data_IF_568910326830
#
_entry.id   IF_568910326830
#
_cell.length_a   1.000
_cell.length_b   1.000
_cell.length_c   1.000
_cell.angle_alpha   90.00
_cell.angle_beta   90.00
_cell.angle_gamma   90.00
#
_symmetry.space_group_name_H-M   'P 1'
#
loop_
_entity.id
_entity.type
_entity.pdbx_description
1 polymer ?
#
# COMPACT_ATOMS: atom_id res chain seq x y z
N UNK A 1 11.61 5.01 -20.67
CA UNK A 1 12.83 4.86 -21.74
C UNK A 1 11.22 5.30 -22.80
N UNK A 2 11.38 6.31 -23.45
CA UNK A 2 10.72 7.26 -24.53
C UNK A 2 11.56 6.37 -25.68
N UNK A 3 10.41 5.74 -26.65
CA UNK A 3 10.75 5.17 -27.68
C UNK A 3 10.38 6.56 -28.73
N UNK A 4 11.62 7.54 -29.33
CA UNK A 4 12.08 8.10 -29.92
C UNK A 4 12.37 7.47 -31.34
N UNK A 5 12.09 8.14 -33.02
CA UNK A 5 11.92 7.80 -34.00
C UNK A 5 13.84 7.64 -34.24
N UNK A 6 14.32 7.66 -33.55
CA UNK A 6 16.13 7.25 -33.66
C UNK A 6 16.65 5.76 -33.99
N UNK A 7 16.19 5.32 -34.94
CA UNK A 7 17.34 4.47 -36.14
C UNK A 7 18.12 3.85 -35.01
N UNK A 8 17.58 2.31 -35.05
CA UNK A 8 18.65 1.11 -35.02
C UNK A 8 17.86 -0.24 -35.23
N UNK A 9 18.51 -0.30 -36.88
CA UNK A 9 17.90 -1.46 -37.24
C UNK A 9 16.23 -1.94 -37.53
N UNK A 10 15.69 -1.62 -38.55
CA UNK A 10 14.58 -1.82 -38.79
C UNK A 10 14.70 -2.86 -39.82
N UNK A 11 14.63 -4.09 -40.06
CA UNK A 11 14.00 -5.04 -40.85
C UNK A 11 12.66 -5.05 -41.25
N UNK A 12 12.76 -4.87 -42.72
CA UNK A 12 10.68 -4.90 -43.11
C UNK A 12 11.04 -6.15 -44.36
N UNK A 13 9.78 -6.74 -44.55
CA UNK A 13 10.00 -7.65 -44.95
C UNK A 13 8.64 -6.87 -46.08
N UNK A 14 8.70 -7.28 -47.68
CA UNK A 14 8.35 -6.88 -48.67
C UNK A 14 6.64 -7.02 -48.98
N UNK A 15 6.45 -7.97 -48.51
CA UNK A 15 4.77 -8.26 -48.31
C UNK A 15 4.15 -7.90 -47.48
N UNK A 16 4.07 -6.91 -46.85
CA UNK A 16 2.93 -6.06 -46.06
C UNK A 16 2.11 -5.24 -47.12
N UNK A 17 1.20 -5.61 -47.65
CA UNK A 17 0.20 -4.28 -48.54
C UNK A 17 -0.56 -3.46 -47.14
N UNK A 18 -0.02 -3.45 -46.22
CA UNK A 18 -0.73 -2.24 -44.67
C UNK A 18 0.25 -2.46 -43.86
N UNK A 19 1.17 -1.48 -43.97
CA UNK A 19 1.90 -1.16 -43.35
C UNK A 19 1.28 -0.80 -41.84
N UNK A 20 2.09 -1.73 -40.61
CA UNK A 20 1.97 -1.90 -39.66
C UNK A 20 3.55 -2.21 -38.98
N UNK A 21 3.53 -1.34 -37.99
CA UNK A 21 4.72 -1.12 -37.15
C UNK A 21 4.24 -1.43 -36.09
N UNK A 22 5.70 -2.13 -35.02
CA UNK A 22 5.66 -2.86 -34.20
C UNK A 22 6.85 -2.31 -33.15
N UNK A 23 6.25 -1.69 -31.86
CA UNK A 23 7.24 -0.81 -31.19
C UNK A 23 7.41 -2.28 -30.00
N UNK A 24 8.54 -2.35 -29.47
CA UNK A 24 9.07 -3.21 -28.70
C UNK A 24 9.86 -2.80 -27.48
N UNK A 25 9.19 -2.24 -26.32
CA UNK A 25 10.01 -1.72 -25.01
C UNK A 25 10.57 -3.07 -24.06
N UNK A 26 11.84 -3.43 -23.76
CA UNK A 26 12.67 -4.37 -23.01
C UNK A 26 12.58 -3.25 -21.87
N UNK A 27 12.51 -3.78 -20.61
CA UNK A 27 12.81 -3.73 -19.51
C UNK A 27 13.67 -5.13 -19.03
N UNK A 28 14.77 -4.63 -17.92
CA UNK A 28 15.80 -5.59 -17.87
C UNK A 28 16.50 -5.63 -16.69
N UNK A 29 16.77 -6.75 -15.62
CA UNK A 29 17.35 -5.81 -14.88
C UNK A 29 17.01 -5.67 -13.25
N UNK A 30 14.83 -6.09 -13.66
CA UNK A 30 14.81 -5.67 -12.29
C UNK A 30 14.50 -6.84 -11.45
N UNK A 31 14.04 -6.56 -10.26
CA UNK A 31 13.51 -7.31 -9.09
C UNK A 31 12.85 -6.54 -7.78
N UNK A 32 11.89 -7.09 -7.66
CA UNK A 32 11.04 -8.26 -7.64
C UNK A 32 10.50 -8.61 -8.82
N UNK A 33 9.72 -9.17 -8.92
CA UNK A 33 8.95 -10.23 -10.37
C UNK A 33 7.90 -9.08 -10.24
N UNK A 34 7.01 -8.57 -9.79
CA UNK A 34 5.74 -7.95 -9.90
C UNK A 34 5.81 -6.29 -10.70
N UNK A 35 6.27 -6.45 -11.98
CA UNK A 35 6.19 -4.87 -12.55
C UNK A 35 5.54 -5.44 -14.06
N UNK A 36 4.58 -4.83 -14.39
CA UNK A 36 3.85 -4.20 -15.35
C UNK A 36 3.84 -3.05 -16.24
N UNK A 37 4.27 -3.14 -17.64
CA UNK A 37 4.38 -2.18 -18.86
C UNK A 37 3.41 -1.80 -19.50
N UNK A 38 2.80 -0.28 -19.64
CA UNK A 38 2.18 0.34 -20.26
C UNK A 38 2.91 1.27 -20.94
N UNK A 39 1.69 1.25 -22.61
CA UNK A 39 2.25 2.20 -23.57
C UNK A 39 0.99 3.23 -23.02
N UNK A 40 1.85 4.48 -22.98
CA UNK A 40 1.34 6.09 -23.54
C UNK A 40 1.53 6.77 -25.09
N UNK A 41 0.35 7.04 -25.29
CA UNK A 41 0.64 7.73 -26.81
C UNK A 41 0.07 9.50 -26.57
N UNK A 42 1.50 9.84 -26.97
CA UNK A 42 0.54 11.35 -27.05
C UNK A 42 0.77 11.99 -28.34
N UNK A 43 -0.07 12.99 -28.80
CA UNK A 43 -2.09 13.01 -28.41
C UNK A 43 -2.19 11.26 -28.15
N UNK A 44 -3.69 11.04 -27.24
CA UNK A 44 -4.26 10.08 -27.27
C UNK A 44 -5.06 10.00 -28.46
N UNK A 45 -4.84 8.16 -29.27
CA UNK A 45 -4.76 7.70 -30.74
C UNK A 45 -6.10 7.23 -29.89
N UNK A 46 -7.24 7.37 -30.60
CA UNK A 46 -8.54 6.50 -30.60
C UNK A 46 -8.31 5.01 -31.64
N UNK A 47 -6.86 4.80 -32.03
CA UNK A 47 -6.92 3.58 -33.36
C UNK A 47 -6.02 2.91 -32.89
N UNK A 48 -5.27 2.86 -31.80
CA UNK A 48 -4.06 2.09 -31.49
C UNK A 48 -5.12 0.66 -31.03
N UNK A 49 -5.23 0.22 -32.30
CA UNK A 49 -5.86 -1.54 -32.07
C UNK A 49 -4.22 -2.56 -31.67
N UNK A 50 -4.70 -2.91 -30.71
CA UNK A 50 -3.91 -4.11 -30.50
C UNK A 50 -2.52 -3.78 -29.55
N UNK A 51 -2.98 -3.33 -28.44
CA UNK A 51 -1.81 -3.62 -27.35
C UNK A 51 -1.78 -4.86 -26.70
N UNK A 52 -0.69 -5.76 -27.21
CA UNK A 52 -0.35 -7.03 -27.06
C UNK A 52 0.57 -7.11 -25.58
N UNK A 53 0.29 -6.71 -24.75
CA UNK A 53 1.14 -6.70 -23.16
C UNK A 53 1.53 -8.06 -23.37
N UNK A 54 2.74 -8.70 -23.41
CA UNK A 54 3.54 -10.02 -23.26
C UNK A 54 3.05 -10.21 -21.61
N UNK A 55 2.14 -10.98 -20.86
CA UNK A 55 1.79 -11.41 -19.78
C UNK A 55 2.79 -11.77 -19.23
N UNK A 56 3.93 -12.58 -19.02
CA UNK A 56 4.90 -12.83 -18.32
C UNK A 56 6.61 -12.21 -18.42
N UNK A 57 7.14 -11.79 -17.68
CA UNK A 57 8.50 -11.68 -17.40
C UNK A 57 9.13 -12.95 -17.61
N UNK A 58 10.16 -13.01 -18.59
CA UNK A 58 11.05 -13.99 -18.52
C UNK A 58 12.11 -13.94 -17.51
N UNK A 59 12.21 -15.19 -16.82
CA UNK A 59 13.26 -15.13 -15.78
C UNK A 59 14.53 -15.76 -16.24
N UNK A 60 15.43 -14.70 -15.87
CA UNK A 60 16.83 -14.61 -16.25
C UNK A 60 17.44 -15.69 -14.58
N UNK A 61 19.00 -15.36 -14.86
CA UNK A 61 19.02 -16.35 -13.61
C UNK A 61 19.12 -15.68 -12.34
N UNK A 62 19.41 -14.36 -12.27
CA UNK A 62 19.13 -13.94 -10.89
C UNK A 62 18.22 -12.65 -11.51
N UNK A 63 17.60 -11.82 -12.57
CA UNK A 63 16.96 -10.74 -13.09
C UNK A 63 15.90 -11.27 -13.89
N UNK A 64 14.46 -10.69 -13.42
CA UNK A 64 13.52 -10.54 -14.52
C UNK A 64 13.45 -9.47 -15.61
N UNK A 65 13.29 -10.18 -16.87
CA UNK A 65 13.04 -9.05 -18.30
C UNK A 65 11.59 -9.33 -18.49
N UNK A 66 10.88 -8.57 -19.22
CA UNK A 66 9.96 -8.30 -19.71
C UNK A 66 9.82 -7.79 -21.03
N UNK A 67 9.28 -8.18 -21.92
CA UNK A 67 9.30 -6.66 -22.87
C UNK A 67 7.19 -6.67 -23.32
N UNK A 68 6.96 -5.38 -23.64
CA UNK A 68 6.16 -5.18 -24.01
C UNK A 68 6.19 -4.89 -25.85
N UNK A 69 5.01 -5.07 -26.17
CA UNK A 69 4.85 -5.07 -27.46
C UNK A 69 3.81 -3.95 -28.13
N UNK A 70 3.72 -2.95 -28.88
CA UNK A 70 2.99 -2.14 -29.10
C UNK A 70 2.46 -2.42 -30.75
N UNK A 71 1.48 -2.53 -31.28
CA UNK A 71 0.98 -2.21 -32.63
C UNK A 71 0.57 -0.70 -32.79
N UNK A 72 1.05 -0.37 -33.90
CA UNK A 72 0.39 0.56 -34.46
C UNK A 72 0.42 0.91 -35.69
N UNK A 73 -0.32 1.80 -36.23
CA UNK A 73 -0.48 1.99 -37.67
C UNK A 73 0.50 2.79 -38.97
N UNK A 74 0.86 2.81 -40.17
CA UNK A 74 1.68 3.44 -40.82
C UNK A 74 1.21 4.91 -39.96
N UNK A 75 -0.11 5.40 -39.97
CA UNK A 75 -0.35 6.78 -40.53
C UNK A 75 -0.14 7.70 -39.08
N UNK A 76 -0.67 6.38 -37.68
CA UNK A 76 -0.18 6.89 -36.45
C UNK A 76 1.71 7.19 -36.42
N UNK A 77 2.56 6.30 -36.97
CA UNK A 77 3.60 6.02 -36.76
C UNK A 77 4.61 7.39 -37.73
N UNK A 78 3.83 7.33 -38.70
CA UNK A 78 4.40 8.50 -39.76
C UNK A 78 3.98 10.76 -39.23
N UNK A 79 2.93 10.23 -38.47
CA UNK A 79 2.35 12.05 -38.08
C UNK A 79 3.71 12.57 -36.65
N UNK A 80 4.37 13.62 -37.56
CA UNK A 80 4.92 14.03 -36.67
C UNK A 80 4.35 15.11 -35.54
N UNK A 81 5.15 14.89 -34.52
CA UNK A 81 4.47 15.07 -33.18
C UNK A 81 3.57 14.10 -31.96
N UNK A 82 3.67 12.83 -32.67
CA UNK A 82 3.25 11.89 -32.33
C UNK A 82 4.47 11.51 -31.06
N UNK A 83 4.58 11.10 -29.82
CA UNK A 83 4.91 10.05 -28.97
C UNK A 83 4.91 9.28 -28.56
N UNK A 84 5.38 7.98 -28.36
CA UNK A 84 5.19 6.45 -27.86
C UNK A 84 5.85 6.14 -26.60
N UNK A 85 5.49 6.54 -24.94
CA UNK A 85 6.23 6.31 -23.84
C UNK A 85 5.98 5.00 -23.13
N UNK A 86 7.06 4.53 -23.01
CA UNK A 86 6.94 3.35 -22.70
C UNK A 86 7.03 3.07 -20.74
N UNK A 87 6.06 3.11 -20.21
CA UNK A 87 6.33 3.28 -18.51
C UNK A 87 6.08 2.19 -17.93
N UNK A 88 6.91 1.68 -16.98
CA UNK A 88 6.51 0.95 -15.79
C UNK A 88 6.07 1.10 -14.56
N UNK A 89 5.01 -0.22 -14.10
CA UNK A 89 4.60 0.65 -13.23
C UNK A 89 4.62 -0.98 -11.53
N UNK A 90 4.67 -0.82 -10.45
CA UNK A 90 5.05 -1.84 -9.78
C UNK A 90 3.10 -2.49 -9.59
N UNK A 91 2.91 -3.69 -9.74
CA UNK A 91 1.65 -4.47 -10.17
C UNK A 91 1.61 -5.27 -8.23
N UNK A 92 1.56 -3.70 -7.28
CA UNK A 92 1.13 -4.43 -6.11
C UNK A 92 -0.01 -4.92 -6.03
N UNK A 93 0.04 -6.19 -5.72
CA UNK A 93 -1.22 -7.43 -5.37
C UNK A 93 -1.75 -6.65 -4.23
N UNK A 94 -3.43 -6.56 -4.70
CA UNK A 94 -4.53 -5.90 -4.08
C UNK A 94 -4.90 -6.92 -2.68
N UNK A 95 -4.29 -8.00 -2.91
CA UNK A 95 -4.26 -8.68 -1.64
C UNK A 95 -3.55 -8.45 -0.26
N UNK A 96 -2.04 -7.73 -0.49
CA UNK A 96 -1.19 -7.15 0.55
C UNK A 96 -1.83 -5.34 1.23
N UNK A 97 -2.56 -4.91 0.34
CA UNK A 97 -2.79 -3.86 0.77
C UNK A 97 -4.04 -4.20 1.70
N UNK A 98 -5.22 -5.09 1.12
CA UNK A 98 -6.15 -6.14 2.33
C UNK A 98 -5.46 -6.28 3.71
N UNK A 99 -4.29 -7.08 3.76
CA UNK A 99 -4.26 -8.04 4.94
C UNK A 99 -3.51 -6.64 5.18
N UNK A 100 -2.96 -5.86 5.24
CA UNK A 100 -2.41 -4.76 5.78
C UNK A 100 -3.52 -3.78 6.74
N UNK A 101 -4.62 -3.44 5.97
CA UNK A 101 -5.74 -2.88 6.70
C UNK A 101 -6.26 -3.82 7.58
N UNK A 102 -6.47 -5.06 7.49
CA UNK A 102 -6.74 -5.65 8.42
C UNK A 102 -5.92 -5.87 9.75
N UNK A 103 -4.49 -5.58 9.84
CA UNK A 103 -3.48 -5.64 10.90
C UNK A 103 -4.06 -4.84 11.07
N UNK A 104 -3.96 -3.56 10.73
CA UNK A 104 -4.65 -1.92 11.47
C UNK A 104 -5.53 -2.09 12.86
N UNK A 105 -6.31 -2.80 11.78
CA UNK A 105 -8.14 -2.44 12.34
C UNK A 105 -7.56 -3.28 13.75
N UNK A 106 -7.23 -4.67 13.62
CA UNK A 106 -7.09 -5.80 14.97
C UNK A 106 -6.10 -4.67 15.76
N UNK A 107 -5.22 -4.18 15.29
CA UNK A 107 -4.31 -3.94 16.30
C UNK A 107 -5.12 -2.36 17.22
N UNK A 108 -5.89 -1.87 16.11
CA UNK A 108 -6.42 -0.33 17.11
C UNK A 108 -7.95 -0.88 17.97
N UNK A 109 -8.26 -2.19 17.37
CA UNK A 109 -9.24 -3.00 17.98
C UNK A 109 -8.98 -3.56 19.74
N UNK A 110 -7.80 -3.58 19.30
CA UNK A 110 -6.92 -4.17 20.30
C UNK A 110 -6.40 -3.45 21.32
N UNK A 111 -5.98 -2.42 21.18
CA UNK A 111 -5.20 -1.02 22.05
C UNK A 111 -6.88 -0.24 22.70
N UNK A 112 -7.79 -0.12 22.09
CA UNK A 112 -9.30 0.25 22.88
C UNK A 112 -9.70 -0.89 24.04
N UNK A 113 -9.66 -2.03 23.83
CA UNK A 113 -9.91 -2.99 24.78
C UNK A 113 -8.97 -2.85 25.69
N UNK A 114 -7.54 -2.69 25.82
CA UNK A 114 -6.88 -2.60 26.79
C UNK A 114 -6.63 -1.16 27.80
N UNK A 115 -7.05 -0.65 26.95
CA UNK A 115 -7.30 1.08 27.08
C UNK A 115 -8.30 1.03 28.17
N UNK A 116 -9.30 0.29 27.47
CA UNK A 116 -10.89 0.30 28.37
C UNK A 116 -10.81 -0.94 29.77
N UNK A 117 -9.83 -1.77 29.60
CA UNK A 117 -10.05 -2.48 30.53
C UNK A 117 -8.94 -1.94 32.03
N UNK A 118 -7.81 -0.90 31.40
CA UNK A 118 -6.70 -0.40 32.23
C UNK A 118 -7.62 0.72 33.00
N UNK A 119 -8.28 1.13 32.16
CA UNK A 119 -8.83 2.38 32.95
C UNK A 119 -10.44 1.65 33.97
N UNK A 120 -10.76 0.67 33.53
CA UNK A 120 -11.58 -0.20 34.22
C UNK A 120 -11.03 -0.53 35.66
N UNK A 121 -9.99 -0.99 35.75
CA UNK A 121 -8.99 -1.87 36.47
C UNK A 121 -8.57 -0.30 37.79
N UNK A 122 -8.18 0.85 36.77
CA UNK A 122 -7.65 1.71 37.82
C UNK A 122 -9.23 2.52 38.67
N UNK A 123 -10.37 2.89 37.82
CA UNK A 123 -11.70 3.39 38.80
C UNK A 123 -11.50 1.94 39.85
N UNK A 124 -11.46 0.52 39.92
CA UNK A 124 -11.78 -0.07 40.87
C UNK A 124 -10.91 0.02 41.90
N UNK A 125 -9.93 0.06 41.57
CA UNK A 125 -8.43 0.49 42.33
C UNK A 125 -8.47 1.54 43.18
N UNK A 126 -9.21 2.98 42.62
CA UNK A 126 -9.00 4.47 42.93
C UNK A 126 -10.50 4.15 44.08
N UNK A 127 -11.73 3.11 44.24
CA UNK A 127 -12.49 3.17 44.59
C UNK A 127 -11.67 2.52 45.82
N UNK A 128 -11.12 1.32 45.73
CA UNK A 128 -10.63 0.48 46.47
C UNK A 128 -10.09 1.17 47.97
N UNK A 129 -9.09 2.23 47.47
CA UNK A 129 -8.08 3.26 47.99
C UNK A 129 -9.38 3.88 48.67
N UNK A 130 -10.08 4.49 47.84
CA UNK A 130 -11.07 5.35 48.79
C UNK A 130 -11.84 5.03 50.05
N UNK A 131 -12.28 3.91 49.91
CA UNK A 131 -13.19 3.13 50.93
C UNK A 131 -12.23 2.76 52.38
N UNK A 132 -11.17 2.31 51.52
CA UNK A 132 -10.18 2.22 53.04
C UNK A 132 -9.38 3.15 53.77
N UNK A 133 -9.76 4.60 52.90
CA UNK A 133 -9.37 5.49 53.72
C UNK A 133 -10.47 5.81 54.59
N UNK A 134 -11.16 5.77 53.77
CA UNK A 134 -13.11 6.54 54.43
C UNK A 134 -13.11 4.97 55.87
N UNK A 135 -12.65 3.89 55.72
CA UNK A 135 -12.94 3.09 56.74
C UNK A 135 -12.03 3.45 57.75
N UNK A 136 -10.15 4.05 57.64
CA UNK A 136 -9.40 3.81 58.86
C UNK A 136 -9.85 5.78 59.21
N UNK A 137 -10.51 6.66 58.18
CA UNK A 137 -11.11 7.50 59.08
C UNK A 137 -12.45 7.42 60.02
N UNK A 138 -13.07 6.60 59.99
CA UNK A 138 -14.29 6.29 60.37
C UNK A 138 -13.67 5.38 62.17
N UNK A 139 -12.92 4.53 62.17
CA UNK A 139 -11.80 4.20 62.80
C UNK A 139 -11.39 5.01 63.84
N UNK A 140 -10.26 5.94 63.14
CA UNK A 140 -9.91 7.07 63.85
C UNK A 140 -10.97 8.09 64.92
N UNK A 141 -11.71 8.15 64.19
CA UNK A 141 -12.84 9.07 64.72
C UNK A 141 -13.50 8.61 65.89
N UNK A 142 -13.65 6.83 65.64
CA UNK A 142 -14.38 5.76 66.74
C UNK A 142 -13.32 6.32 67.90
N UNK A 143 -12.22 6.10 67.52
CA UNK A 143 -11.41 6.05 68.91
C UNK A 143 -10.93 6.88 69.22
N UNK A 144 -11.09 8.49 68.55
CA UNK A 144 -11.07 9.93 69.42
C UNK A 144 -12.02 10.37 70.44
N UNK A 145 -13.30 9.27 69.88
CA UNK A 145 -14.77 9.77 70.10
C UNK A 145 -14.56 8.99 71.86
N UNK A 146 -13.85 7.69 71.99
CA UNK A 146 -13.68 7.13 73.32
C UNK A 146 -12.83 7.76 73.83
N UNK A 147 -11.76 8.06 73.86
CA UNK A 147 -10.68 9.06 74.31
C UNK A 147 -11.23 9.54 75.64
N UNK A 148 -12.48 10.69 74.29
CA UNK A 148 -13.10 11.89 74.93
C UNK A 148 -13.71 11.90 75.90
N UNK A 149 -14.46 10.24 75.95
CA UNK A 149 -15.63 9.83 76.73
C UNK A 149 -14.78 9.35 78.49
N UNK A 150 -13.74 8.70 77.90
CA UNK A 150 -12.56 8.34 78.68
C UNK A 150 -12.18 9.75 79.88
N UNK A 151 -11.75 10.51 79.41
CA UNK A 151 -11.13 11.95 80.32
C UNK A 151 -12.48 12.52 81.18
N UNK A 152 -13.62 12.48 80.19
CA UNK A 152 -14.93 13.41 81.01
C UNK A 152 -15.00 11.98 82.47
N UNK A 153 -14.65 11.09 82.88
CA UNK A 153 -15.43 10.47 83.93
C UNK A 153 -14.60 10.41 85.21
N UNK A 154 -13.30 11.46 85.09
CA UNK A 154 -12.18 10.93 85.99
C UNK A 154 -12.57 12.59 86.90
#
# INVERSE_FOLDING_TARGET
MSCSRTTTKECSNQKDRKWRKTLVCVASGFYPDHVSVSWQVDPPAVSSSGVATDSSALRGDKTYRISSRLRVSASDWFTEGRKFTCRKYLKTTQAAKLSYVVFIVKSSVYGAGVAFLLWRLQEFIDIIQVDEVKLVEALLCREQRQEVVTEQQI
#
